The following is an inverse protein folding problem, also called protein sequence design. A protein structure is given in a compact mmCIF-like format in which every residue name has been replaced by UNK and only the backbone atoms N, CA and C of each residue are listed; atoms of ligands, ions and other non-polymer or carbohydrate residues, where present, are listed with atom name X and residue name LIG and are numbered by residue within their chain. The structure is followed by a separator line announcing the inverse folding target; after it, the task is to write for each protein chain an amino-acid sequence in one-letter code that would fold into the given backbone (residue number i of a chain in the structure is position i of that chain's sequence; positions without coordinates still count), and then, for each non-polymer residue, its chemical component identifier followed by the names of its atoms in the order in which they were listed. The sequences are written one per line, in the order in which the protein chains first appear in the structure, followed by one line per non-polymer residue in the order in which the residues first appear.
data_IF_322713248407
#
_entry.id   IF_322713248407
#
_cell.length_a   1.000
_cell.length_b   1.000
_cell.length_c   1.000
_cell.angle_alpha   90.00
_cell.angle_beta   90.00
_cell.angle_gamma   90.00
#
_symmetry.space_group_name_H-M   'P 1'
#
loop_
_entity.id
_entity.type
_entity.pdbx_description
1 polymer ?
#
# COMPACT_ATOMS: atom_id res chain seq x y z
N UNK A 1 16.66 -11.84 -9.26
CA UNK A 1 15.75 -11.59 -9.76
C UNK A 1 16.04 -10.76 -11.15
N UNK A 2 15.66 -11.60 -12.45
CA UNK A 2 16.41 -10.46 -13.46
C UNK A 2 15.89 -9.04 -13.92
N UNK A 3 16.90 -7.80 -13.94
CA UNK A 3 16.50 -6.43 -14.00
C UNK A 3 16.06 -6.07 -15.05
N UNK A 4 14.84 -7.29 -16.06
CA UNK A 4 14.05 -7.36 -16.97
C UNK A 4 12.86 -6.16 -16.53
N UNK A 5 12.37 -6.06 -15.30
CA UNK A 5 10.95 -5.14 -15.28
C UNK A 5 9.93 -6.00 -14.88
N UNK A 6 10.21 -7.37 -15.15
CA UNK A 6 8.91 -8.80 -15.30
C UNK A 6 9.23 -9.59 -13.90
N UNK A 7 7.71 -9.90 -13.55
CA UNK A 7 8.03 -10.93 -12.33
C UNK A 7 7.17 -11.94 -12.88
N UNK A 8 8.32 -13.14 -13.48
CA UNK A 8 7.41 -14.29 -14.65
C UNK A 8 6.83 -13.85 -16.01
N UNK A 9 5.65 -13.40 -16.08
CA UNK A 9 5.16 -12.94 -17.14
C UNK A 9 4.17 -11.72 -16.55
N UNK A 10 4.03 -11.35 -15.69
CA UNK A 10 3.69 -10.07 -14.88
C UNK A 10 4.85 -8.54 -15.00
N UNK A 11 4.11 -7.32 -14.78
CA UNK A 11 5.37 -6.42 -15.14
C UNK A 11 5.29 -6.27 -16.39
N UNK A 12 6.12 -5.38 -16.80
CA UNK A 12 7.02 -4.22 -18.03
C UNK A 12 6.61 -3.39 -18.17
N UNK A 13 6.04 -2.72 -19.38
CA UNK A 13 5.94 -1.35 -20.42
C UNK A 13 5.05 -1.58 -20.69
N UNK A 14 3.71 -1.16 -20.14
CA UNK A 14 2.49 -0.71 -21.35
C UNK A 14 1.89 0.91 -21.39
N UNK A 15 2.84 1.43 -21.73
CA UNK A 15 3.03 2.95 -21.88
C UNK A 15 2.77 3.34 -23.75
N UNK A 16 2.28 4.68 -23.11
CA UNK A 16 2.98 5.44 -24.98
C UNK A 16 4.29 5.49 -24.77
N UNK A 17 5.15 5.34 -26.39
CA UNK A 17 6.06 5.82 -26.76
C UNK A 17 7.00 7.06 -25.77
N UNK A 18 5.99 8.03 -25.23
CA UNK A 18 6.85 9.84 -25.12
C UNK A 18 6.98 9.45 -23.43
N UNK A 19 6.43 8.54 -22.56
CA UNK A 19 7.01 7.68 -21.57
C UNK A 19 8.42 7.15 -21.17
N UNK A 20 8.63 6.44 -22.53
CA UNK A 20 10.13 5.89 -22.27
C UNK A 20 10.61 6.11 -22.31
N UNK A 21 11.47 7.50 -22.48
CA UNK A 21 12.66 8.20 -21.95
C UNK A 21 12.73 7.96 -20.67
N UNK A 22 11.35 8.68 -19.64
CA UNK A 22 11.09 8.92 -18.86
C UNK A 22 11.34 7.85 -17.42
N UNK A 23 10.85 6.76 -17.78
CA UNK A 23 11.11 5.37 -17.33
C UNK A 23 12.21 5.06 -17.34
N UNK A 24 12.90 5.60 -18.62
CA UNK A 24 14.86 4.88 -18.55
C UNK A 24 15.35 5.61 -17.82
N UNK A 25 15.02 7.18 -17.55
CA UNK A 25 15.55 8.12 -16.79
C UNK A 25 15.81 7.52 -15.39
N UNK A 26 14.34 7.18 -14.69
CA UNK A 26 13.99 6.51 -13.66
C UNK A 26 14.25 5.47 -12.69
N UNK A 27 14.39 4.45 -14.08
CA UNK A 27 15.28 3.14 -14.34
C UNK A 27 16.74 3.60 -13.43
N UNK A 28 17.76 3.91 -14.44
CA UNK A 28 19.15 4.56 -14.11
C UNK A 28 18.99 5.24 -12.55
N UNK A 29 18.39 6.30 -12.56
CA UNK A 29 18.30 6.80 -11.54
C UNK A 29 18.07 6.11 -10.06
N UNK A 30 16.70 4.87 -10.21
CA UNK A 30 17.18 4.37 -8.97
C UNK A 30 17.96 3.37 -8.73
N UNK A 31 18.88 2.67 -9.82
CA UNK A 31 19.93 1.40 -9.90
C UNK A 31 21.20 1.91 -9.40
N UNK A 32 20.89 3.50 -9.92
CA UNK A 32 22.34 4.11 -9.01
C UNK A 32 22.27 4.45 -7.99
N UNK A 33 20.86 5.27 -7.56
CA UNK A 33 20.68 5.23 -5.71
C UNK A 33 20.75 4.05 -4.93
N UNK A 34 20.12 3.00 -5.36
CA UNK A 34 20.25 2.01 -4.48
C UNK A 34 21.57 1.55 -4.07
N UNK A 35 23.32 1.77 -5.17
CA UNK A 35 24.31 1.45 -4.62
C UNK A 35 25.10 2.71 -4.18
N UNK A 36 24.56 3.80 -4.51
CA UNK A 36 24.81 5.15 -3.70
C UNK A 36 25.16 5.57 -2.19
N UNK A 37 26.36 5.34 -1.60
CA UNK A 37 26.00 5.02 -0.20
C UNK A 37 25.91 6.56 0.70
N UNK A 38 25.86 7.93 -0.36
CA UNK A 38 25.54 9.21 0.23
C UNK A 38 23.93 9.31 0.11
N UNK A 39 23.17 8.74 -0.98
CA UNK A 39 21.85 8.37 -1.10
C UNK A 39 21.23 7.46 0.20
N UNK A 40 22.02 6.37 0.11
CA UNK A 40 21.25 5.17 1.25
C UNK A 40 21.51 5.81 2.57
N UNK A 41 22.75 6.77 3.10
CA UNK A 41 22.98 7.20 4.35
C UNK A 41 21.77 8.37 4.89
N UNK A 42 21.38 9.38 3.61
CA UNK A 42 20.60 10.24 4.09
C UNK A 42 19.00 9.74 3.78
N UNK A 43 18.77 8.90 3.26
CA UNK A 43 17.54 8.01 3.30
C UNK A 43 17.29 7.57 4.72
N UNK A 44 18.81 6.80 5.47
CA UNK A 44 18.57 6.10 6.60
C UNK A 44 18.29 7.66 7.53
N UNK A 45 19.13 8.31 7.47
CA UNK A 45 18.77 9.74 8.78
C UNK A 45 17.61 10.13 8.37
N UNK A 46 17.14 10.41 6.92
CA UNK A 46 15.44 10.91 6.81
C UNK A 46 14.40 9.83 7.84
N UNK A 47 14.70 8.30 7.59
CA UNK A 47 13.79 7.58 8.26
C UNK A 47 13.97 7.03 9.42
N UNK A 48 15.46 7.76 10.11
CA UNK A 48 15.25 7.59 11.52
C UNK A 48 14.84 8.94 12.55
N UNK A 49 15.48 10.05 11.76
CA UNK A 49 14.97 11.60 12.57
C UNK A 49 13.61 11.81 11.97
N UNK A 50 12.81 11.69 11.04
CA UNK A 50 12.22 11.97 10.71
C UNK A 50 10.19 11.20 10.35
N UNK A 51 10.78 10.01 9.92
CA UNK A 51 9.61 8.75 9.68
C UNK A 51 9.83 8.56 11.15
N UNK A 52 10.77 8.37 12.43
CA UNK A 52 10.54 8.18 13.60
C UNK A 52 10.85 6.12 13.46
N UNK A 53 11.48 5.80 12.31
CA UNK A 53 12.04 4.48 12.38
C UNK A 53 13.29 3.94 13.00
N UNK A 54 13.54 2.67 13.79
CA UNK A 54 12.70 1.12 13.38
C UNK A 54 11.02 1.34 14.08
N UNK A 55 10.06 1.19 12.94
CA UNK A 55 8.71 1.06 13.71
C UNK A 55 8.46 0.06 14.35
N UNK A 56 8.17 -0.08 15.88
CA UNK A 56 8.30 -1.19 16.71
C UNK A 56 7.31 -2.01 16.86
N UNK A 57 7.19 -3.62 17.04
CA UNK A 57 6.26 -4.64 16.93
C UNK A 57 5.55 -4.38 18.77
N UNK A 58 4.45 -4.23 18.31
CA UNK A 58 3.59 -4.52 19.51
C UNK A 58 2.54 -6.36 19.91
N UNK A 59 3.02 -6.95 20.56
CA UNK A 59 1.84 -8.34 21.08
C UNK A 59 0.32 -7.76 21.57
N UNK A 60 -0.36 -7.28 20.48
CA UNK A 60 -1.78 -7.85 20.86
C UNK A 60 -2.51 -8.91 21.61
N UNK A 61 -2.37 -8.84 22.61
CA UNK A 61 -2.75 -9.67 24.09
C UNK A 61 -3.96 -9.98 23.94
N UNK A 62 -5.14 -9.08 24.12
CA UNK A 62 -6.41 -9.68 24.10
C UNK A 62 -7.05 -9.47 22.70
N UNK A 63 -6.52 -9.10 21.61
CA UNK A 63 -7.30 -9.20 20.41
C UNK A 63 -6.72 -10.95 20.43
N UNK A 64 -5.13 -11.55 20.70
CA UNK A 64 -5.15 -12.81 20.58
C UNK A 64 -6.01 -13.67 21.27
N UNK A 65 -6.61 -13.76 22.37
CA UNK A 65 -7.38 -14.74 22.36
C UNK A 65 -8.65 -14.74 21.40
N UNK A 66 -8.75 -14.02 20.53
CA UNK A 66 -10.41 -14.05 19.37
C UNK A 66 -9.55 -14.98 18.70
N UNK A 67 -8.71 -15.23 18.33
CA UNK A 67 -7.50 -15.69 17.04
C UNK A 67 -7.08 -16.98 17.49
N UNK A 68 -7.90 -18.00 17.90
CA UNK A 68 -7.84 -19.34 18.45
C UNK A 68 -6.70 -19.44 19.37
N UNK A 69 -6.49 -17.95 20.39
CA UNK A 69 -4.92 -18.06 21.23
C UNK A 69 -3.36 -18.06 20.45
N UNK A 70 -3.67 -18.10 19.36
CA UNK A 70 -2.16 -17.89 18.26
C UNK A 70 -1.92 -16.33 18.83
N UNK A 71 -0.51 -16.26 18.91
CA UNK A 71 -0.01 -14.77 19.69
C UNK A 71 0.13 -13.91 18.06
N UNK A 72 -0.64 -12.52 18.53
CA UNK A 72 -0.82 -11.49 17.12
C UNK A 72 0.25 -10.30 17.39
N UNK A 73 1.03 -10.25 16.53
CA UNK A 73 2.27 -9.28 16.62
C UNK A 73 1.91 -8.26 15.63
N UNK A 74 1.99 -6.56 16.51
CA UNK A 74 1.82 -5.62 15.13
C UNK A 74 3.14 -5.29 14.44
N UNK A 75 3.12 -5.16 13.83
CA UNK A 75 4.30 -4.18 13.06
C UNK A 75 3.71 -2.54 13.20
N UNK A 76 4.16 -1.75 13.53
CA UNK A 76 3.59 -0.63 14.45
C UNK A 76 3.87 0.45 13.01
N UNK A 77 3.26 0.44 11.22
CA UNK A 77 3.47 1.72 10.40
C UNK A 77 2.43 2.63 10.80
N UNK A 78 1.91 2.65 11.85
CA UNK A 78 0.72 3.30 11.77
C UNK A 78 1.06 4.41 12.91
N UNK A 79 2.53 4.34 13.38
CA UNK A 79 3.13 5.32 14.53
C UNK A 79 3.84 6.18 13.44
N UNK A 80 4.36 5.53 12.45
CA UNK A 80 5.22 6.51 11.37
C UNK A 80 4.48 7.85 11.61
N UNK A 81 5.58 8.81 10.90
CA UNK A 81 5.22 10.18 10.46
C UNK A 81 4.53 10.04 9.57
N UNK A 82 3.28 10.76 9.60
CA UNK A 82 2.11 11.03 8.44
C UNK A 82 0.75 9.52 9.07
N UNK A 83 1.81 9.12 10.21
CA UNK A 83 0.32 7.74 9.95
C UNK A 83 0.44 6.43 9.51
N UNK A 84 1.04 6.54 8.58
CA UNK A 84 1.10 5.41 7.61
C UNK A 84 2.27 4.70 7.09
N UNK A 85 2.62 3.46 6.62
CA UNK A 85 3.92 3.16 5.73
C UNK A 85 4.14 4.03 4.45
N UNK A 86 3.21 4.72 3.98
CA UNK A 86 3.30 5.55 2.86
C UNK A 86 5.06 6.86 3.05
N UNK A 87 5.09 7.03 4.14
CA UNK A 87 6.13 8.06 3.78
C UNK A 87 7.49 7.37 4.06
N UNK A 88 7.58 6.11 4.44
CA UNK A 88 8.61 5.13 3.74
C UNK A 88 9.19 5.45 1.97
N UNK A 89 8.29 5.21 0.80
CA UNK A 89 8.21 5.50 -0.44
C UNK A 89 8.54 6.77 -0.66
N UNK A 90 7.86 7.50 -0.15
CA UNK A 90 7.81 8.74 -0.78
C UNK A 90 9.00 10.03 -0.28
N UNK A 91 9.38 9.45 0.83
CA UNK A 91 10.93 9.73 0.96
C UNK A 91 11.90 8.79 0.08
N UNK A 92 12.36 7.87 -0.34
CA UNK A 92 12.88 7.76 -1.55
C UNK A 92 13.13 8.29 -2.55
N UNK A 93 11.65 8.39 -2.94
CA UNK A 93 10.86 9.10 -4.32
C UNK A 93 11.29 10.46 -4.47
N UNK A 94 11.37 11.33 -3.15
CA UNK A 94 11.68 12.57 -3.27
C UNK A 94 12.85 13.09 -3.43
N UNK A 95 13.78 12.26 -2.67
CA UNK A 95 15.16 12.21 -2.63
C UNK A 95 15.51 11.99 -3.92
N UNK A 96 14.96 10.56 -4.50
CA UNK A 96 15.44 10.68 -5.97
C UNK A 96 14.95 11.56 -6.96
N UNK A 97 14.13 12.50 -7.33
CA UNK A 97 13.45 13.44 -7.54
C UNK A 97 14.18 15.03 -7.19
N UNK A 98 14.99 14.62 -6.41
CA UNK A 98 15.66 16.03 -6.85
C UNK A 98 17.13 15.61 -6.77
N UNK A 99 17.77 14.55 -7.15
CA UNK A 99 18.58 13.76 -7.67
C UNK A 99 18.63 14.03 -8.87
N UNK A 100 17.37 13.53 -9.38
CA UNK A 100 17.23 13.55 -11.30
C UNK A 100 16.81 15.27 -11.70
N UNK A 101 16.59 16.41 -10.70
CA UNK A 101 16.60 17.66 -10.87
C UNK A 101 15.18 18.05 -10.75
N UNK A 102 14.51 17.19 -11.06
CA UNK A 102 13.04 17.13 -11.20
C UNK A 102 12.78 18.64 -9.85
N UNK A 103 11.86 19.70 -10.09
CA UNK A 103 10.70 20.28 -9.35
C UNK A 103 9.88 20.39 -9.01
N UNK A 104 9.06 19.29 -9.70
CA UNK A 104 7.59 19.43 -9.26
C UNK A 104 7.30 17.81 -9.16
N UNK A 105 6.08 17.51 -8.27
CA UNK A 105 5.95 15.95 -8.21
C UNK A 105 4.62 15.85 -8.14
N UNK A 106 4.05 14.91 -8.77
CA UNK A 106 2.78 14.62 -8.76
C UNK A 106 2.20 13.18 -8.51
N UNK A 107 1.34 13.48 -7.62
CA UNK A 107 0.89 11.83 -6.89
C UNK A 107 -0.63 11.56 -7.05
N UNK A 108 -0.92 10.63 -7.35
CA UNK A 108 -2.37 10.02 -6.88
C UNK A 108 -2.86 9.85 -5.95
N UNK A 109 -4.12 9.73 -4.83
CA UNK A 109 -4.37 9.17 -3.89
C UNK A 109 -5.92 8.67 -4.22
N UNK A 110 -6.46 7.41 -3.17
CA UNK A 110 -7.54 7.42 -2.68
C UNK A 110 -8.34 8.20 -1.37
N UNK A 111 -7.27 7.03 -0.07
CA UNK A 111 -7.58 7.14 1.39
C UNK A 111 -6.86 8.83 1.75
N UNK A 112 -6.60 9.70 0.59
CA UNK A 112 -5.26 10.64 1.10
C UNK A 112 -4.68 10.28 2.04
N UNK A 113 -3.92 8.96 2.39
CA UNK A 113 -2.70 8.60 3.00
C UNK A 113 -1.73 8.98 1.87
N UNK A 114 -1.99 8.35 0.92
CA UNK A 114 -0.20 8.34 0.06
C UNK A 114 -0.17 10.35 -0.26
N UNK A 115 -1.09 10.64 -0.70
CA UNK A 115 -1.22 12.12 -0.85
C UNK A 115 -0.59 13.65 -0.07
N UNK A 116 -1.28 12.66 1.34
CA UNK A 116 -0.78 13.57 2.56
C UNK A 116 1.06 13.08 2.64
N UNK A 117 1.58 11.79 2.60
CA UNK A 117 2.76 11.75 2.69
C UNK A 117 3.53 12.33 1.25
N UNK A 118 2.80 12.50 0.44
CA UNK A 118 3.51 12.94 -0.89
C UNK A 118 3.88 14.47 -0.49
N UNK A 119 2.78 15.13 -0.12
CA UNK A 119 2.77 16.72 -0.21
C UNK A 119 3.82 17.17 1.26
N UNK A 120 4.05 16.03 2.36
CA UNK A 120 4.73 16.22 3.40
C UNK A 120 6.23 15.90 2.62
N UNK A 121 6.78 15.24 1.88
CA UNK A 121 7.84 14.87 1.27
C UNK A 121 8.33 16.26 0.71
N UNK A 122 7.34 16.39 -0.26
CA UNK A 122 7.79 17.70 -1.09
C UNK A 122 7.88 18.59 -0.23
N UNK A 123 6.96 19.20 0.60
CA UNK A 123 7.55 20.15 1.37
C UNK A 123 8.72 19.86 2.44
N UNK A 124 9.13 18.84 2.98
CA UNK A 124 10.49 18.56 3.40
C UNK A 124 11.48 19.16 2.31
N UNK A 125 11.23 18.99 1.01
CA UNK A 125 12.52 18.84 0.09
C UNK A 125 12.55 20.09 -0.51
N UNK A 126 11.42 20.99 -0.31
CA UNK A 126 10.60 22.13 -1.32
C UNK A 126 10.94 22.30 -2.49
N UNK A 127 9.92 20.81 -2.89
CA UNK A 127 9.16 20.64 -4.28
C UNK A 127 7.96 21.00 -4.17
N UNK A 128 7.48 21.65 -5.42
CA UNK A 128 6.33 21.86 -5.85
C UNK A 128 5.09 20.46 -6.00
N UNK A 129 4.09 20.54 -5.07
CA UNK A 129 3.22 19.29 -5.31
C UNK A 129 1.67 19.38 -5.71
N UNK A 130 1.27 18.46 -6.87
CA UNK A 130 -0.11 18.49 -7.53
C UNK A 130 -0.55 16.99 -6.89
N UNK A 131 -1.36 16.79 -6.53
CA UNK A 131 -2.18 15.49 -5.94
C UNK A 131 -3.31 15.34 -6.75
N UNK A 132 -4.02 14.74 -7.21
CA UNK A 132 -5.09 14.29 -7.88
C UNK A 132 -5.92 13.08 -6.75
N UNK A 133 -6.80 13.03 -6.84
CA UNK A 133 -7.96 12.65 -5.72
C UNK A 133 -9.10 12.67 -6.74
N UNK A 134 -9.46 11.15 -6.74
CA UNK A 134 -11.37 11.10 -7.17
C UNK A 134 -12.24 12.26 -6.06
N UNK A 135 -12.94 12.86 -7.10
CA UNK A 135 -14.14 13.37 -6.04
C UNK A 135 -14.96 13.21 -5.47
N UNK A 136 -15.01 11.97 -5.27
CA UNK A 136 -15.82 11.00 -4.51
C UNK A 136 -15.13 10.84 -2.72
N UNK A 137 -13.94 10.24 -3.56
CA UNK A 137 -12.77 10.05 -1.86
C UNK A 137 -12.60 11.47 -1.40
N UNK A 138 -12.39 12.84 -2.40
CA UNK A 138 -12.25 14.18 -1.71
C UNK A 138 -13.74 14.56 -0.48
N UNK A 139 -14.46 14.13 -1.07
CA UNK A 139 -15.48 14.02 0.08
C UNK A 139 -15.34 12.85 1.31
N UNK A 140 -14.94 11.75 1.04
CA UNK A 140 -15.05 10.63 2.25
C UNK A 140 -13.70 11.07 3.20
N UNK A 141 -12.97 12.05 2.81
CA UNK A 141 -11.36 12.29 3.10
C UNK A 141 -11.13 13.44 3.56
N UNK A 142 -12.13 14.17 3.49
CA UNK A 142 -11.96 15.93 3.51
C UNK A 142 -10.88 16.22 4.43
N UNK A 143 -10.64 15.59 5.70
CA UNK A 143 -9.64 15.59 6.48
C UNK A 143 -8.24 15.69 6.09
N UNK A 144 -7.86 14.70 5.05
CA UNK A 144 -6.75 14.53 4.44
C UNK A 144 -6.27 15.44 3.26
N UNK A 145 -7.69 16.06 2.70
CA UNK A 145 -7.71 16.75 1.66
C UNK A 145 -7.27 18.61 2.36
N UNK A 146 -8.03 18.67 4.03
CA UNK A 146 -7.82 19.60 4.09
C UNK A 146 -5.87 19.88 4.73
N UNK A 147 -5.12 18.82 5.36
CA UNK A 147 -3.81 18.47 5.38
C UNK A 147 -2.89 18.16 4.31
N UNK A 148 -3.31 17.94 2.80
CA UNK A 148 -2.39 18.29 2.08
C UNK A 148 -2.31 19.90 1.46
N UNK A 149 -3.48 20.50 1.68
CA UNK A 149 -4.02 21.64 1.39
C UNK A 149 -3.00 22.89 2.39
N UNK A 150 -2.78 22.24 3.66
CA UNK A 150 -1.94 22.63 4.59
C UNK A 150 -0.47 22.90 4.64
N UNK A 151 -0.29 21.02 4.01
CA UNK A 151 1.33 21.20 3.48
C UNK A 151 1.65 21.53 2.37
N UNK A 152 1.00 22.29 1.69
CA UNK A 152 1.22 23.59 -0.09
C UNK A 152 0.97 22.72 -1.10
N UNK A 153 0.32 21.83 -0.74
CA UNK A 153 0.15 20.72 -2.47
C UNK A 153 -1.29 21.28 -3.10
N UNK A 154 -1.38 21.41 -3.83
CA UNK A 154 -2.13 21.76 -4.68
C UNK A 154 -3.12 20.35 -4.93
N UNK A 155 -4.62 20.44 -4.00
CA UNK A 155 -5.38 19.27 -4.64
C UNK A 155 -6.23 19.22 -5.99
N UNK A 156 -6.33 18.74 -6.75
CA UNK A 156 -6.85 18.52 -7.82
C UNK A 156 -8.23 17.44 -7.71
N UNK A 157 -9.61 17.66 -7.59
CA UNK A 157 -10.72 16.26 -7.73
C UNK A 157 -10.71 15.79 -9.24
N UNK A 158 -10.94 14.93 -9.47
CA UNK A 158 -11.22 13.92 -10.55
C UNK A 158 -12.47 13.90 -10.56
N UNK A 159 -13.59 14.63 -11.48
CA UNK A 159 -14.83 14.55 -11.85
C UNK A 159 -15.32 13.30 -12.83
N UNK A 160 -14.41 12.46 -13.68
CA UNK A 160 -14.66 11.60 -14.45
C UNK A 160 -14.25 10.04 -14.16
N UNK A 161 -15.47 9.38 -14.82
CA UNK A 161 -15.55 7.79 -14.73
C UNK A 161 -16.09 7.91 -13.08
N UNK A 162 -15.60 6.69 -12.66
CA UNK A 162 -16.19 6.55 -11.13
C UNK A 162 -16.34 7.88 -9.95
N UNK A 163 -15.10 8.43 -10.47
CA UNK A 163 -14.21 9.22 -9.12
C UNK A 163 -13.52 8.81 -7.73
N UNK A 164 -12.84 8.07 -8.39
CA UNK A 164 -11.89 7.45 -6.99
C UNK A 164 -10.53 6.88 -7.81
N UNK A 165 -9.94 6.19 -6.58
CA UNK A 165 -8.38 6.34 -6.75
C UNK A 165 -7.86 5.85 -8.44
N UNK A 166 -8.83 5.10 -9.19
CA UNK A 166 -8.89 4.45 -10.51
C UNK A 166 -8.66 5.73 -11.09
N UNK A 167 -9.56 6.38 -11.17
CA UNK A 167 -9.73 7.85 -12.02
C UNK A 167 -8.53 9.12 -11.88
N UNK A 168 -8.01 9.10 -10.36
CA UNK A 168 -6.92 9.37 -10.39
C UNK A 168 -6.14 9.15 -10.91
N UNK A 169 -5.36 7.93 -10.93
CA UNK A 169 -4.06 7.48 -11.99
C UNK A 169 -3.98 7.85 -12.83
N UNK A 170 -5.38 7.65 -13.51
CA UNK A 170 -5.55 8.26 -14.95
C UNK A 170 -5.31 9.54 -14.97
N UNK A 171 -5.58 10.65 -14.36
CA UNK A 171 -5.26 11.78 -14.66
C UNK A 171 -3.99 12.26 -14.22
N UNK A 172 -3.47 12.03 -13.02
CA UNK A 172 -1.84 11.88 -12.78
C UNK A 172 -0.90 11.52 -14.06
N UNK A 173 -1.59 10.30 -14.78
CA UNK A 173 -0.99 9.96 -15.46
C UNK A 173 -0.91 10.73 -17.02
N UNK A 174 -1.70 11.53 -17.24
CA UNK A 174 -1.83 12.49 -18.46
C UNK A 174 -1.49 13.63 -18.19
N UNK A 175 -1.13 14.20 -16.67
CA UNK A 175 -0.51 15.21 -16.30
C UNK A 175 0.97 14.90 -16.42
N UNK A 176 1.16 13.68 -16.03
CA UNK A 176 2.90 13.32 -16.42
C UNK A 176 3.41 13.22 -17.74
N UNK A 177 2.68 12.23 -18.87
CA UNK A 177 2.92 12.48 -20.01
C UNK A 177 3.21 13.90 -20.60
N UNK A 178 2.41 14.79 -20.18
CA UNK A 178 2.18 16.13 -20.72
C UNK A 178 3.65 17.17 -19.92
N UNK A 179 3.92 16.67 -18.80
CA UNK A 179 4.85 17.69 -18.14
C UNK A 179 6.21 16.66 -17.70
N UNK A 180 6.64 16.09 -18.32
CA UNK A 180 7.42 14.82 -18.20
C UNK A 180 8.88 15.01 -17.82
N UNK A 181 9.43 16.24 -18.86
CA UNK A 181 10.96 17.32 -18.62
C UNK A 181 11.26 17.40 -17.02
N UNK A 182 10.09 18.01 -16.57
CA UNK A 182 10.80 18.52 -15.17
C UNK A 182 9.71 18.04 -14.17
N UNK A 183 8.71 16.84 -14.29
CA UNK A 183 7.73 16.62 -13.26
C UNK A 183 8.14 14.91 -12.83
N UNK A 184 7.97 14.60 -11.92
CA UNK A 184 8.24 13.26 -11.21
C UNK A 184 6.65 12.64 -10.79
N UNK A 185 5.83 11.30 -11.55
CA UNK A 185 5.09 10.90 -10.97
C UNK A 185 5.59 10.05 -9.76
N UNK A 186 5.22 10.54 -8.51
CA UNK A 186 5.45 9.65 -7.34
C UNK A 186 3.95 8.88 -6.84
N UNK A 187 4.35 7.42 -7.71
CA UNK A 187 3.72 6.29 -7.65
C UNK A 187 3.96 6.33 -6.40
N UNK A 188 2.39 5.81 -5.85
CA UNK A 188 2.33 5.40 -4.28
C UNK A 188 1.69 4.01 -4.10
N UNK A 189 1.96 3.25 -5.31
CA UNK A 189 1.59 1.64 -4.96
C UNK A 189 2.96 0.54 -5.52
N UNK A 190 2.46 -0.42 -5.75
CA UNK A 190 3.67 -1.56 -6.66
C UNK A 190 3.14 -1.88 -7.91
N UNK A 191 2.15 -1.04 -8.53
CA UNK A 191 1.53 -0.89 -9.81
C UNK A 191 2.50 -0.09 -10.65
N UNK A 192 1.62 -0.08 -11.79
CA UNK A 192 2.40 1.13 -12.86
C UNK A 192 3.46 0.35 -13.76
N UNK A 193 4.06 1.01 -14.87
CA UNK A 193 5.03 0.46 -15.41
C UNK A 193 6.05 0.42 -14.94
N UNK A 194 7.24 -0.78 -15.34
CA UNK A 194 8.71 -0.77 -14.54
C UNK A 194 9.25 0.63 -15.30
N UNK A 195 9.81 1.28 -14.03
CA UNK A 195 10.25 0.48 -12.89
C UNK A 195 9.61 0.86 -11.62
N UNK A 196 8.41 1.49 -11.40
CA UNK A 196 7.71 1.54 -10.70
C UNK A 196 6.91 0.30 -9.42
N UNK A 197 6.81 -0.61 -10.18
CA UNK A 197 7.12 -2.23 -8.40
C UNK A 197 8.30 -2.53 -7.67
N UNK A 198 9.46 -2.45 -8.53
CA UNK A 198 10.57 -2.72 -7.88
C UNK A 198 10.60 -1.44 -7.48
N UNK A 199 11.11 0.02 -7.57
CA UNK A 199 11.30 0.48 -6.92
C UNK A 199 10.53 1.24 -5.57
N UNK A 200 9.04 1.30 -6.08
CA UNK A 200 8.11 1.37 -4.47
C UNK A 200 8.12 0.26 -3.54
N UNK A 201 8.83 -1.55 -4.22
CA UNK A 201 8.97 -2.36 -3.06
C UNK A 201 10.09 -2.19 -2.58
N UNK A 202 11.41 -2.02 -3.36
CA UNK A 202 12.64 -1.83 -2.63
C UNK A 202 12.51 -0.03 -1.68
N UNK A 203 12.10 0.93 -1.80
CA UNK A 203 11.51 1.41 -0.24
C UNK A 203 10.58 1.05 0.49
N UNK A 204 9.59 0.00 0.64
CA UNK A 204 9.30 -0.18 1.47
C UNK A 204 9.60 -1.20 2.22
N UNK A 205 10.63 -2.13 1.46
CA UNK A 205 11.37 -3.22 2.36
C UNK A 205 11.82 -3.39 3.40
N UNK A 206 12.48 -2.30 3.80
CA UNK A 206 12.68 -1.78 5.33
C UNK A 206 11.57 -2.32 6.18
N UNK A 207 10.39 -2.49 5.92
CA UNK A 207 9.22 -2.82 6.88
C UNK A 207 9.84 -4.18 7.66
N UNK A 208 9.59 -5.28 6.04
CA UNK A 208 10.05 -6.67 6.97
C UNK A 208 11.25 -6.60 6.75
N UNK A 209 12.40 -6.19 6.45
CA UNK A 209 13.33 -6.24 7.63
C UNK A 209 14.07 -6.10 8.58
N UNK A 210 13.35 -5.01 9.25
CA UNK A 210 12.81 -4.67 10.85
C UNK A 210 12.13 -6.06 11.63
N UNK A 211 11.02 -5.86 10.58
CA UNK A 211 9.93 -6.90 11.08
C UNK A 211 11.01 -8.56 11.35
N UNK A 212 11.53 -8.90 10.96
CA UNK A 212 12.51 -10.24 10.95
C UNK A 212 13.40 -10.05 11.91
N UNK A 213 14.19 -8.74 12.15
CA UNK A 213 14.81 -9.06 13.02
C UNK A 213 14.00 -8.95 14.55
N UNK A 214 13.10 -7.95 14.38
CA UNK A 214 12.35 -7.63 16.36
C UNK A 214 11.47 -8.90 16.28
N UNK A 215 10.95 -10.00 15.23
CA UNK A 215 10.73 -10.72 15.32
C UNK A 215 11.07 -12.27 16.18
N UNK A 216 12.51 -12.16 15.57
CA UNK A 216 13.64 -12.79 16.43
C UNK A 216 14.02 -12.06 17.69
N UNK A 217 14.35 -11.06 18.15
CA UNK A 217 14.68 -11.01 18.93
C UNK A 217 13.19 -11.32 19.87
N UNK A 218 12.05 -11.00 20.03
CA UNK A 218 10.87 -11.10 20.73
C UNK A 218 10.20 -12.33 21.33
N UNK A 219 10.83 -13.30 19.93
CA UNK A 219 10.10 -14.63 19.99
C UNK A 219 10.94 -15.66 19.95
N UNK A 220 11.96 -15.64 19.58
CA UNK A 220 13.26 -16.62 19.15
C UNK A 220 12.81 -17.07 17.46
N UNK A 221 11.97 -16.85 17.40
CA UNK A 221 11.82 -17.59 15.74
C UNK A 221 11.17 -16.96 14.83
N UNK A 222 11.30 -16.96 13.62
CA UNK A 222 10.18 -16.49 12.75
C UNK A 222 8.55 -16.85 12.70
N UNK A 223 7.89 -15.63 12.59
CA UNK A 223 6.48 -15.82 12.70
C UNK A 223 5.65 -17.10 11.57
N UNK A 224 5.29 -17.74 12.10
CA UNK A 224 4.06 -18.91 10.98
C UNK A 224 3.86 -18.49 9.88
N UNK A 225 3.14 -17.02 10.06
CA UNK A 225 2.52 -16.31 8.98
C UNK A 225 2.47 -14.90 9.08
N UNK A 226 2.63 -14.30 8.02
CA UNK A 226 2.87 -12.85 8.09
C UNK A 226 1.62 -12.47 7.00
N UNK A 227 0.93 -11.58 7.52
CA UNK A 227 -0.30 -10.71 6.87
C UNK A 227 -0.21 -9.37 6.84
N UNK A 228 -0.75 -9.24 5.39
CA UNK A 228 -0.75 -7.98 5.15
C UNK A 228 -2.32 -7.57 4.38
N UNK A 229 -2.92 -6.77 4.10
CA UNK A 229 -4.10 -6.16 3.54
C UNK A 229 -3.32 -5.59 1.68
N UNK A 230 -4.15 -5.85 1.23
CA UNK A 230 -3.74 -5.57 -0.47
C UNK A 230 -4.97 -5.08 -0.86
N UNK A 231 -4.84 -3.44 -1.48
CA UNK A 231 -5.01 -3.22 -2.50
C UNK A 231 -4.18 -3.53 -3.73
N UNK A 232 -3.61 -2.22 -3.96
CA UNK A 232 -2.01 -1.96 -5.28
C UNK A 232 -1.11 -2.90 -4.35
N UNK A 233 -0.96 -3.12 -2.99
CA UNK A 233 0.10 -3.94 -2.69
C UNK A 233 1.14 -3.49 -1.70
N UNK A 234 1.61 -2.05 -1.71
CA UNK A 234 2.40 -1.66 -1.05
C UNK A 234 3.41 -2.03 0.33
N UNK A 235 2.15 -2.18 1.15
CA UNK A 235 2.53 -2.56 2.05
C UNK A 235 2.79 -4.19 2.28
N UNK A 236 2.01 -4.72 1.60
CA UNK A 236 1.83 -6.19 1.73
C UNK A 236 3.38 -6.81 1.49
N UNK A 237 4.25 -6.54 0.11
CA UNK A 237 4.90 -6.72 -0.64
C UNK A 237 6.27 -5.84 0.16
N UNK A 238 6.05 -4.89 0.91
CA UNK A 238 7.42 -4.01 1.38
C UNK A 238 7.53 -5.24 3.10
N UNK A 239 6.38 -5.60 3.27
CA UNK A 239 6.58 -6.94 4.72
C UNK A 239 7.20 -8.25 4.22
N UNK A 240 6.45 -8.49 3.35
CA UNK A 240 6.36 -9.69 2.58
C UNK A 240 7.71 -10.13 2.06
N UNK A 241 8.65 -9.38 1.66
CA UNK A 241 9.85 -9.02 0.97
C UNK A 241 11.12 -9.97 1.52
N UNK A 242 11.35 -9.64 2.89
CA UNK A 242 12.41 -9.83 3.82
C UNK A 242 12.01 -11.67 4.49
N UNK A 243 10.78 -11.90 3.70
CA UNK A 243 10.10 -13.20 4.37
C UNK A 243 10.19 -14.52 2.85
N UNK A 244 10.07 -13.77 1.87
CA UNK A 244 9.99 -14.60 0.74
C UNK A 244 11.19 -15.80 0.58
N UNK A 245 11.87 -16.18 1.19
CA UNK A 245 13.34 -17.05 0.49
C UNK A 245 12.76 -17.92 1.75
N UNK A 246 11.59 -18.01 2.65
CA UNK A 246 11.46 -18.91 4.03
C UNK A 246 10.40 -19.30 3.72
N UNK A 247 10.26 -20.35 3.37
CA UNK A 247 9.19 -20.96 2.74
C UNK A 247 8.45 -21.71 3.79
N UNK A 248 8.45 -22.22 5.07
CA UNK A 248 8.40 -22.58 6.69
C UNK A 248 7.12 -21.28 6.72
N UNK A 249 7.45 -20.03 5.75
CA UNK A 249 6.72 -18.46 6.92
C UNK A 249 5.62 -18.37 5.65
N UNK A 250 4.29 -18.55 6.02
CA UNK A 250 3.29 -18.14 5.55
C UNK A 250 2.81 -17.09 4.55
N UNK A 251 2.52 -16.57 3.54
CA UNK A 251 2.67 -15.02 3.42
C UNK A 251 1.19 -14.77 2.96
N UNK A 252 0.28 -14.05 3.56
CA UNK A 252 -0.83 -13.95 3.31
C UNK A 252 -1.31 -13.13 2.88
N UNK A 253 -2.16 -12.13 1.63
CA UNK A 253 -2.75 -11.22 1.69
C UNK A 253 -4.16 -11.27 1.45
N UNK A 254 -4.47 -9.95 2.19
CA UNK A 254 -5.84 -9.94 2.28
C UNK A 254 -6.56 -9.08 1.64
N UNK A 255 -7.49 -9.34 0.42
CA UNK A 255 -8.38 -8.58 -0.75
C UNK A 255 -9.23 -7.68 0.13
N UNK A 256 -9.94 -6.54 -0.46
CA UNK A 256 -11.48 -6.17 -0.06
C UNK A 256 -12.42 -6.95 -0.41
N UNK A 257 -13.30 -7.86 0.13
CA UNK A 257 -14.04 -8.80 -0.04
C UNK A 257 -15.66 -8.30 -0.32
N UNK A 258 -15.73 -6.73 -0.30
CA UNK A 258 -16.78 -5.77 -0.17
C UNK A 258 -18.17 -6.77 0.32
N UNK A 259 -19.12 -6.41 -0.73
CA UNK A 259 -19.73 -7.15 -0.32
C UNK A 259 -20.39 -8.49 -0.48
N UNK A 260 -19.21 -8.74 -0.79
CA UNK A 260 -19.14 -10.42 -0.81
C UNK A 260 -18.69 -11.04 -2.49
N UNK A 261 -17.15 -11.38 -3.08
CA UNK A 261 -16.79 -11.77 -4.22
C UNK A 261 -17.92 -11.83 -5.09
N UNK A 262 -18.78 -13.25 -4.83
CA UNK A 262 -20.27 -13.57 -5.91
C UNK A 262 -20.90 -12.29 -5.86
N UNK A 263 -21.25 -11.00 -5.56
CA UNK A 263 -22.04 -10.34 -5.38
C UNK A 263 -21.34 -9.70 -6.65
N UNK A 264 -20.08 -9.45 -6.94
CA UNK A 264 -19.21 -8.82 -8.03
C UNK A 264 -19.06 -7.68 -7.11
N UNK A 265 -19.48 -7.00 -6.49
CA UNK A 265 -19.19 -5.84 -5.77
C UNK A 265 -18.20 -5.97 -4.50
N UNK A 266 -17.02 -5.97 -4.84
CA UNK A 266 -15.84 -6.21 -4.51
C UNK A 266 -14.45 -5.86 -4.88
N UNK A 267 -13.16 -5.50 -4.46
CA UNK A 267 -11.88 -5.05 -4.72
C UNK A 267 -10.89 -6.26 -4.94
N UNK A 268 -11.41 -7.83 -4.45
CA UNK A 268 -10.54 -8.72 -4.29
C UNK A 268 -10.07 -8.81 -5.46
N UNK A 269 -8.80 -8.71 -6.02
CA UNK A 269 -8.04 -8.51 -7.68
C UNK A 269 -7.67 -9.85 -7.82
N UNK A 270 -7.24 -10.35 -7.48
CA UNK A 270 -6.13 -11.56 -7.37
C UNK A 270 -7.42 -13.22 -7.06
N UNK A 271 -8.37 -12.46 -6.34
CA UNK A 271 -8.99 -13.76 -6.15
C UNK A 271 -10.46 -13.21 -7.14
N UNK A 272 -10.93 -12.35 -7.75
CA UNK A 272 -11.80 -11.73 -8.21
C UNK A 272 -11.79 -11.65 -9.73
N UNK A 273 -10.78 -11.94 -10.22
CA UNK A 273 -9.86 -11.06 -11.64
C UNK A 273 -9.60 -11.71 -12.06
N UNK A 274 -8.70 -11.79 -13.45
CA UNK A 274 -8.13 -12.21 -14.21
C UNK A 274 -6.90 -11.80 -15.25
N UNK A 275 -5.85 -12.09 -15.27
CA UNK A 275 -4.78 -11.56 -16.13
C UNK A 275 -4.76 -10.62 -17.27
N UNK A 276 -4.79 -8.89 -17.05
CA UNK A 276 -4.56 -8.24 -18.11
C UNK A 276 -3.95 -7.10 -17.92
N UNK A 277 -4.15 -5.98 -18.56
CA UNK A 277 -3.38 -4.81 -18.47
C UNK A 277 -4.00 -3.70 -17.81
N UNK A 278 -3.02 -3.02 -16.85
CA UNK A 278 -3.87 -1.78 -16.17
C UNK A 278 -3.02 -1.24 -15.69
N UNK A 279 -2.93 0.37 -16.10
CA UNK A 279 -2.39 1.89 -15.60
C UNK A 279 -0.54 0.86 -16.16
N UNK A 280 -0.26 0.78 -17.07
CA UNK A 280 1.08 0.38 -17.94
C UNK A 280 1.44 -0.82 -17.31
N UNK A 281 1.05 -1.95 -16.43
CA UNK A 281 1.57 -3.33 -15.90
C UNK A 281 0.99 -4.40 -16.24
N UNK A 282 1.16 -5.40 -16.85
CA UNK A 282 0.62 -6.59 -16.80
C UNK A 282 0.49 -7.57 -15.19
N UNK A 283 -1.08 -7.37 -14.73
CA UNK A 283 -1.09 -8.04 -13.83
C UNK A 283 -2.22 -8.69 -13.45
N UNK A 284 -2.88 -9.16 -12.23
CA UNK A 284 -4.20 -9.40 -11.97
C UNK A 284 -5.65 -8.36 -12.06
N UNK A 285 -6.44 -7.99 -12.89
CA UNK A 285 -7.70 -6.82 -12.73
C UNK A 285 -8.53 -7.53 -12.77
N UNK A 286 -9.26 -6.60 -12.01
CA UNK A 286 -11.08 -7.00 -12.68
C UNK A 286 -11.48 -6.05 -13.51
N UNK A 287 -11.98 -7.38 -14.33
CA UNK A 287 -11.94 -6.91 -15.67
C UNK A 287 -13.36 -8.15 -16.12
N UNK A 288 -14.37 -7.37 -17.39
CA UNK A 288 -14.90 -8.27 -18.24
C UNK A 288 -14.66 -8.98 -19.09
N UNK A 289 -15.19 -9.93 -19.90
CA UNK A 289 -14.50 -10.61 -20.68
C UNK A 289 -14.42 -9.90 -22.15
N UNK A 290 -14.31 -8.68 -22.25
CA UNK A 290 -13.80 -7.92 -23.52
C UNK A 290 -12.76 -7.09 -22.75
N UNK A 291 -12.09 -7.22 -21.73
CA UNK A 291 -10.94 -6.54 -21.32
C UNK A 291 -10.91 -5.38 -20.49
N UNK A 292 -12.40 -4.93 -20.06
CA UNK A 292 -12.86 -3.60 -19.77
C UNK A 292 -13.21 -3.78 -18.45
N UNK A 293 -12.34 -2.53 -17.40
CA UNK A 293 -12.60 -3.25 -16.12
C UNK A 293 -13.67 -2.68 -15.47
N UNK A 294 -13.93 -3.31 -14.50
CA UNK A 294 -15.31 -3.65 -13.76
C UNK A 294 -14.85 -2.58 -12.47
N UNK A 295 -16.29 -2.03 -12.10
CA UNK A 295 -15.74 -1.08 -10.86
C UNK A 295 -15.64 -1.83 -10.16
N UNK A 296 -14.67 -1.16 -9.00
CA UNK A 296 -14.24 -2.10 -7.69
C UNK A 296 -15.25 -1.46 -6.42
N UNK A 297 -15.05 -2.07 -5.69
CA UNK A 297 -16.01 -1.56 -4.59
C UNK A 297 -15.19 -2.52 -3.01
N UNK A 298 -15.50 -1.07 -2.00
CA UNK A 298 -14.61 -1.15 -0.56
C UNK A 298 -15.13 -0.42 0.52
N UNK A 299 -15.52 -0.48 1.59
CA UNK A 299 -15.71 0.42 2.29
C UNK A 299 -14.52 0.75 2.80
N UNK A 300 -13.53 -0.05 2.53
CA UNK A 300 -12.02 1.02 2.49
C UNK A 300 -11.61 1.71 0.95
N UNK A 301 -11.24 3.03 1.18
CA UNK A 301 -10.89 4.23 0.23
C UNK A 301 -9.86 3.30 -0.46
N UNK A 302 -8.52 2.98 0.56
CA UNK A 302 -7.36 2.87 0.25
C UNK A 302 -7.27 1.30 -0.35
N UNK A 303 -8.24 0.61 -0.49
CA UNK A 303 -8.14 -0.60 -0.99
C UNK A 303 -9.35 -1.01 -2.21
N UNK A 304 -10.00 -0.05 -2.43
CA UNK A 304 -10.95 0.66 -3.51
C UNK A 304 -9.76 0.60 -5.00
N UNK A 305 -9.44 -0.65 -5.10
CA UNK A 305 -8.62 -0.56 -6.75
C UNK A 305 -8.72 -1.72 -7.60
N UNK A 306 -9.04 -1.70 -8.86
CA UNK A 306 -9.29 -2.67 -9.46
C UNK A 306 -7.99 -3.60 -10.12
N UNK A 307 -7.09 -3.25 -9.66
CA UNK A 307 -5.76 -4.16 -9.63
C UNK A 307 -4.85 -4.61 -8.71
N UNK A 308 -3.85 -5.32 -8.86
CA UNK A 308 -2.70 -5.48 -7.91
C UNK A 308 -0.81 -5.46 -8.66
N UNK A 309 -0.29 -4.97 -7.66
CA UNK A 309 1.27 -5.30 -8.39
C UNK A 309 1.64 -6.45 -8.98
N UNK A 310 2.37 -6.48 -9.60
CA UNK A 310 2.67 -7.43 -10.95
C UNK A 310 3.29 -8.70 -9.57
N UNK A 311 4.53 -7.99 -8.18
CA UNK A 311 5.18 -9.50 -7.90
C UNK A 311 4.27 -10.02 -6.97
N UNK A 312 2.89 -8.92 -6.56
CA UNK A 312 2.08 -10.67 -5.53
C UNK A 312 1.47 -11.18 -6.92
N UNK A 313 0.85 -10.72 -8.37
CA UNK A 313 0.35 -11.51 -9.44
C UNK A 313 1.43 -12.76 -9.74
N UNK A 314 2.61 -12.53 -9.59
CA UNK A 314 3.60 -13.58 -9.64
C UNK A 314 3.88 -14.80 -8.10
N UNK A 315 4.16 -14.03 -6.82
CA UNK A 315 3.77 -14.74 -5.49
C UNK A 315 2.85 -15.91 -5.66
N UNK A 316 1.30 -14.98 -6.35
CA UNK A 316 -0.08 -16.18 -5.89
C UNK A 316 0.40 -17.50 -7.12
N UNK A 317 0.84 -16.70 -8.16
CA UNK A 317 0.96 -17.82 -9.02
C UNK A 317 1.85 -19.22 -9.20
N UNK A 318 2.91 -18.76 -8.78
CA UNK A 318 4.14 -19.90 -8.18
C UNK A 318 3.84 -20.32 -6.93
N UNK A 319 2.86 -20.03 -6.12
CA UNK A 319 1.86 -20.68 -4.67
C UNK A 319 2.95 -20.20 -3.42
N UNK A 320 4.01 -19.17 -3.62
CA UNK A 320 4.83 -18.52 -2.25
C UNK A 320 3.80 -17.61 -1.87
N UNK A 321 2.58 -17.09 -2.21
CA UNK A 321 1.48 -16.30 -1.16
C UNK A 321 0.26 -16.82 -1.79
N UNK A 322 -0.36 -16.35 -0.54
CA UNK A 322 -1.72 -16.85 -0.54
C UNK A 322 -2.48 -15.34 -0.34
N UNK A 323 -3.85 -15.68 -1.21
CA UNK A 323 -4.60 -14.16 -0.76
C UNK A 323 -6.15 -14.73 -0.67
N UNK A 324 -6.16 -14.14 0.05
CA UNK A 324 -7.89 -14.41 0.59
C UNK A 324 -9.17 -12.78 0.78
N UNK A 325 -10.12 -13.23 0.28
CA UNK A 325 -11.05 -11.68 0.38
C UNK A 325 -11.93 -11.96 1.89
N UNK A 326 -11.69 -10.67 2.67
CA UNK A 326 -12.61 -10.37 3.39
C UNK A 326 -13.22 -9.13 3.15
N UNK A 327 -15.16 -9.85 3.47
CA UNK A 327 -15.84 -8.86 3.24
C UNK A 327 -15.78 -7.39 4.27
N UNK A 328 -16.52 -6.56 4.49
CA UNK A 328 -16.65 -5.39 4.52
C UNK A 328 -16.96 -5.85 6.18
N UNK A 329 -18.39 -6.21 6.49
CA UNK A 329 -18.76 -6.52 7.92
C UNK A 329 -17.47 -7.69 8.87
N UNK A 330 -16.74 -8.62 8.36
CA UNK A 330 -15.28 -8.82 8.87
C UNK A 330 -14.83 -7.89 9.40
N UNK A 331 -14.07 -6.80 8.37
CA UNK A 331 -13.35 -5.95 8.78
C UNK A 331 -13.57 -5.17 9.69
N UNK A 332 -14.63 -4.10 9.54
CA UNK A 332 -15.13 -3.71 10.88
C UNK A 332 -15.27 -4.39 12.00
N UNK A 333 -15.81 -5.26 11.77
CA UNK A 333 -15.89 -6.79 13.11
C UNK A 333 -14.13 -6.22 13.96
N UNK A 334 -13.31 -6.95 12.67
CA UNK A 334 -11.78 -6.69 13.65
C UNK A 334 -11.45 -5.64 13.56
N UNK A 335 -11.61 -4.33 12.62
CA UNK A 335 -11.63 -2.02 13.61
C UNK A 335 -12.10 -2.18 14.94
N UNK A 336 -13.27 -2.79 15.33
CA UNK A 336 -14.15 -2.70 16.38
C UNK A 336 -13.53 -3.34 17.76
N UNK A 337 -12.77 -4.55 17.19
CA UNK A 337 -11.94 -5.65 18.31
C UNK A 337 -10.80 -5.27 18.33
N UNK A 338 -10.13 -4.70 17.61
CA UNK A 338 -8.76 -4.05 17.94
C UNK A 338 -9.03 -3.03 18.55
N UNK A 339 -9.77 -2.29 18.25
CA UNK A 339 -10.00 -0.60 19.44
C UNK A 339 -10.44 -1.07 20.90
N UNK A 340 -10.97 -1.78 20.88
CA UNK A 340 -11.91 -2.48 22.49
C UNK A 340 -10.46 -3.43 23.07
N UNK A 341 -9.95 -3.92 22.52
CA UNK A 341 -8.94 -5.12 23.13
C UNK A 341 -7.87 -4.18 23.37
N UNK A 342 -6.97 -3.74 22.32
CA UNK A 342 -5.57 -2.74 22.83
C UNK A 342 -5.76 -1.73 22.75
N UNK A 343 -6.82 -0.73 22.48
CA UNK A 343 -6.67 0.50 22.38
C UNK A 343 -6.25 1.28 21.08
N UNK A 344 -5.74 0.35 20.27
CA UNK A 344 -5.45 0.75 18.78
C UNK A 344 -6.48 0.94 17.61
N UNK A 345 -6.99 1.96 16.83
CA UNK A 345 -7.82 2.44 16.41
C UNK A 345 -7.33 1.97 14.87
N UNK A 346 -6.97 1.13 14.00
CA UNK A 346 -6.67 0.69 13.38
C UNK A 346 -6.94 1.67 11.76
N UNK A 347 -6.41 1.83 10.67
CA UNK A 347 -7.11 2.36 9.05
C UNK A 347 -8.23 0.90 8.62
N UNK A 348 -8.88 1.19 8.44
CA UNK A 348 -10.11 0.30 7.69
C UNK A 348 -8.97 -0.83 6.54
N UNK A 349 -8.44 -0.14 5.82
CA UNK A 349 -7.39 -0.93 5.22
C UNK A 349 -6.79 -2.26 6.22
N UNK A 350 -6.35 -2.13 7.44
CA UNK A 350 -5.68 -3.04 8.50
C UNK A 350 -6.64 -3.61 8.73
N UNK A 351 -8.13 -3.60 8.75
CA UNK A 351 -8.95 -4.24 9.17
C UNK A 351 -9.24 -5.81 8.70
N UNK A 352 -9.03 -5.72 7.36
CA UNK A 352 -9.21 -6.46 6.72
C UNK A 352 -8.03 -7.70 6.90
N UNK A 353 -6.94 -6.83 7.21
CA UNK A 353 -5.64 -8.05 7.90
C UNK A 353 -5.73 -8.67 9.09
N UNK A 354 -6.47 -8.09 9.84
CA UNK A 354 -6.72 -8.07 11.10
C UNK A 354 -7.92 -8.99 11.12
N UNK A 355 -8.68 -8.86 10.53
CA UNK A 355 -9.88 -10.39 9.80
C UNK A 355 -9.40 -11.73 9.69
N UNK A 356 -8.41 -11.44 8.59
CA UNK A 356 -8.21 -12.36 8.01
C UNK A 356 -7.09 -13.30 8.89
N UNK A 357 -5.80 -12.55 10.45
CA UNK A 357 -5.02 -12.96 11.30
C UNK A 357 -6.74 -13.98 12.30
N UNK A 358 -7.58 -13.16 12.44
CA UNK A 358 -8.56 -14.36 13.63
C UNK A 358 -8.75 -15.49 13.06
N UNK A 359 -9.26 -15.53 11.20
CA UNK A 359 -9.18 -16.73 10.88
C UNK A 359 -8.02 -18.06 10.74
N UNK A 360 -6.95 -17.17 10.58
CA UNK A 360 -5.60 -17.95 10.40
C UNK A 360 -5.06 -18.32 11.62
N UNK A 361 -5.52 -17.34 12.56
CA UNK A 361 -5.14 -17.67 14.08
C UNK A 361 -5.45 -19.09 14.65
N UNK A 362 -7.20 -19.40 14.26
CA UNK A 362 -7.88 -20.56 15.00
C UNK A 362 -7.15 -21.51 13.57
N UNK A 363 -6.83 -21.53 12.60
CA UNK A 363 -6.36 -22.57 11.59
C UNK A 363 -4.86 -23.42 12.28
N UNK A 364 -3.90 -22.44 12.59
CA UNK A 364 -2.87 -22.52 13.34
C UNK A 364 -2.73 -23.02 14.63
N UNK A 365 -3.80 -22.34 15.39
CA UNK A 365 -4.01 -22.62 16.96
C UNK A 365 -3.06 -21.73 18.00
N UNK A 366 -2.97 -22.28 18.98
CA UNK A 366 -1.85 -21.48 20.19
C UNK A 366 -0.90 -21.10 20.24
N UNK A 367 0.02 -22.33 19.73
CA UNK A 367 1.38 -21.96 19.22
C UNK A 367 1.83 -21.24 18.37
N UNK A 368 1.02 -20.79 17.28
CA UNK A 368 1.36 -20.02 16.16
C UNK A 368 1.95 -18.30 16.35
N UNK A 369 2.84 -17.85 15.87
CA UNK A 369 3.16 -16.72 16.05
C UNK A 369 2.57 -15.21 14.61
N UNK A 370 2.08 -14.99 14.73
CA UNK A 370 1.25 -14.44 13.66
C UNK A 370 1.80 -12.62 13.38
N UNK A 371 2.55 -12.07 12.61
CA UNK A 371 2.78 -10.64 12.54
C UNK A 371 1.69 -9.97 11.32
N UNK A 372 1.44 -9.26 11.58
CA UNK A 372 0.18 -8.16 10.84
C UNK A 372 0.91 -7.34 10.54
N UNK A 373 1.14 -6.61 9.56
CA UNK A 373 1.64 -5.31 9.02
C UNK A 373 0.26 -4.00 9.15
N UNK A 374 0.48 -3.60 10.40
CA UNK A 374 -0.64 -2.60 10.44
C UNK A 374 0.20 -1.30 9.88
N UNK A 375 -0.75 -0.73 8.57
CA UNK A 375 -0.53 -0.16 7.48
C UNK A 375 -0.48 1.40 7.55
N UNK A 376 -1.39 1.49 8.94
CA UNK A 376 -1.82 3.23 8.66
C UNK A 376 -2.90 3.30 10.00
N UNK A 377 -3.05 4.41 10.39
CA UNK A 377 -3.93 4.61 11.66
C UNK A 377 -5.48 5.14 11.08
N UNK A 378 -6.18 4.64 12.24
CA UNK A 378 -7.37 5.05 11.37
C UNK A 378 -8.42 6.65 12.27
N UNK A 379 -7.51 7.50 12.67
CA UNK A 379 -8.02 8.71 12.26
C UNK A 379 -9.08 9.24 11.37
N UNK A 380 -8.56 9.09 9.69
CA UNK A 380 -9.09 9.17 8.92
C UNK A 380 -10.22 8.69 8.11
N UNK A 381 -10.27 7.62 9.32
CA UNK A 381 -11.99 6.28 9.37
C UNK A 381 -12.57 6.47 10.18
N UNK A 382 -12.33 7.84 11.23
CA UNK A 382 -13.49 7.38 12.30
C UNK A 382 -14.76 7.78 11.98
N UNK A 383 -14.97 8.71 11.14
CA UNK A 383 -16.41 9.32 10.42
C UNK A 383 -17.10 8.36 9.58
N UNK A 384 -16.37 7.27 8.99
CA UNK A 384 -17.03 6.38 7.99
C UNK A 384 -17.36 4.82 8.98
N UNK A 385 -16.54 4.99 9.72
CA UNK A 385 -16.33 4.04 11.45
C UNK A 385 -18.40 4.45 12.11
N UNK A 386 -17.78 5.69 12.26
CA UNK A 386 -19.04 5.98 13.38
C UNK A 386 -20.72 6.26 12.58
N UNK A 387 -20.42 6.23 11.18
CA UNK A 387 -21.54 6.22 10.41
C UNK A 387 -22.16 4.55 10.04
N UNK A 388 -21.09 3.74 10.37
CA UNK A 388 -21.06 2.73 10.03
C UNK A 388 -21.55 1.41 11.69
N UNK A 389 -21.29 1.93 12.61
CA UNK A 389 -21.25 1.89 14.16
C UNK A 389 -22.54 2.50 14.88
N UNK A 390 -23.54 3.45 13.67
CA UNK A 390 -24.52 4.02 14.40
C UNK A 390 -23.57 5.21 15.34
N UNK A 391 -23.04 5.48 15.59
CA UNK A 391 -21.76 6.16 16.65
C UNK A 391 -22.42 7.87 16.15
N UNK A 392 -23.04 8.52 17.13
CA UNK A 392 -23.36 9.79 16.84
C UNK A 392 -21.91 11.01 16.58
N UNK A 393 -21.94 11.51 15.88
CA UNK A 393 -20.52 12.21 15.87
C UNK A 393 -20.97 13.73 16.04
#
# INVERSE_FOLDING_TARGET
MSNSGHFGEYGGRFVPEALIGALNELEIAHNTAQKDPEFLAELAELHKTYTGRPSIITEAKRFSEHAGGARIFLKREDLNHTGSHKINNVLGQALLTKRMGKKRIIAETGAGQHGVASATAAALMGLDCVVYMGEEDTRRQSLNVARMKLLGAQVVAVTTGSRTLKDAINEAMRDWVTNVADTHYMLGTVAGPHPFPTMVRDFHKIIGEESREQMLELTGRLPDAVLACVGGGSNAIGIFNAFIPDSQVRLIGLEAGGDGVETGRHAATITGGTPGVLHGTRSYVLQDANGQTIESHSISAGLDYPGVGPEHAYLHDVGRAEYRAINDDAAMFAFSLLSKTEGIIPAIETAHALAGAILVGQELGPQANLLINLSGRGDKDVQTAAEYFGIPL
#
